data_IF_122397691359
#
_entry.id   IF_122397691359
#
_cell.length_a   1.000
_cell.length_b   1.000
_cell.length_c   1.000
_cell.angle_alpha   90.00
_cell.angle_beta   90.00
_cell.angle_gamma   90.00
#
_symmetry.space_group_name_H-M   'P 1'
#
loop_
_entity.id
_entity.type
_entity.pdbx_description
1 polymer ?
#
# COMPACT_ATOMS: atom_id res chain seq x y z
N UNK A 1 -7.85 56.98 13.33
CA UNK A 1 -7.35 58.10 13.81
C UNK A 1 -7.35 58.22 15.55
N UNK A 2 -6.26 56.38 15.72
CA UNK A 2 -6.01 56.31 16.66
C UNK A 2 -4.52 56.13 16.83
N UNK A 3 -3.40 57.09 17.56
CA UNK A 3 -2.07 56.76 18.07
C UNK A 3 -1.79 55.70 18.74
N UNK A 4 -0.42 54.99 17.63
CA UNK A 4 0.12 53.99 18.30
C UNK A 4 1.28 54.52 18.71
N UNK A 5 1.27 54.34 20.31
CA UNK A 5 2.64 55.10 21.21
C UNK A 5 3.93 54.58 21.27
N UNK A 6 5.10 55.00 20.34
CA UNK A 6 6.03 53.98 20.20
C UNK A 6 7.38 53.95 21.14
N UNK A 7 6.84 53.64 22.34
CA UNK A 7 7.68 53.42 23.52
C UNK A 7 7.23 52.23 24.22
N UNK A 8 7.61 51.06 23.70
CA UNK A 8 7.87 49.86 24.08
C UNK A 8 9.07 49.43 24.84
N UNK A 9 9.52 50.58 26.14
CA UNK A 9 10.67 50.03 26.85
C UNK A 9 11.34 48.65 26.96
N UNK A 10 12.89 48.01 26.09
CA UNK A 10 13.15 46.90 26.12
C UNK A 10 13.34 46.92 27.50
N UNK A 11 13.19 45.94 28.72
CA UNK A 11 13.80 45.32 30.10
C UNK A 11 15.18 45.32 29.79
N UNK A 12 16.37 46.01 30.74
CA UNK A 12 17.12 46.19 30.46
C UNK A 12 18.07 45.02 30.83
N UNK A 13 19.37 44.47 29.66
CA UNK A 13 20.19 43.81 29.94
C UNK A 13 21.06 43.94 31.02
N UNK A 14 20.83 43.90 32.33
CA UNK A 14 21.78 43.30 33.38
C UNK A 14 22.45 42.50 33.55
N UNK A 15 23.52 41.84 33.31
CA UNK A 15 24.81 41.22 34.02
C UNK A 15 23.79 39.98 34.56
N UNK A 16 23.57 38.83 33.39
CA UNK A 16 23.95 37.75 33.58
C UNK A 16 25.94 37.53 33.19
N UNK A 17 26.48 37.82 34.29
CA UNK A 17 27.70 37.32 34.49
C UNK A 17 27.58 35.44 34.72
N UNK A 18 27.72 35.10 33.25
CA UNK A 18 27.27 33.76 33.46
C UNK A 18 28.95 32.43 33.73
N UNK A 19 28.77 32.17 35.04
CA UNK A 19 29.51 30.82 34.77
C UNK A 19 29.82 30.19 34.13
N UNK A 20 30.87 29.97 33.51
CA UNK A 20 31.10 29.10 31.81
C UNK A 20 30.37 27.90 31.85
N UNK A 21 29.79 27.63 31.08
CA UNK A 21 29.02 26.87 30.69
C UNK A 21 30.74 25.78 30.33
N UNK A 22 30.89 24.78 30.83
CA UNK A 22 32.08 23.37 30.90
C UNK A 22 31.23 22.69 29.37
N UNK A 23 31.36 23.47 28.15
CA UNK A 23 30.89 22.92 27.35
C UNK A 23 31.61 21.21 27.27
N UNK A 24 30.69 20.07 26.84
CA UNK A 24 30.29 19.15 27.25
C UNK A 24 31.13 18.74 26.08
N UNK A 25 31.36 19.37 24.88
CA UNK A 25 31.79 19.30 23.75
C UNK A 25 33.58 20.05 23.91
N UNK A 26 34.58 18.82 23.37
CA UNK A 26 35.83 19.04 23.15
C UNK A 26 36.01 20.04 21.69
N UNK A 27 36.32 20.98 21.53
CA UNK A 27 36.46 21.98 20.47
C UNK A 27 37.36 21.18 19.50
N UNK A 28 36.30 20.90 18.40
CA UNK A 28 36.51 19.75 17.40
C UNK A 28 37.88 20.91 16.68
N UNK A 29 38.96 20.07 16.27
CA UNK A 29 39.84 21.07 15.73
C UNK A 29 39.49 21.54 13.96
N UNK A 30 40.25 22.80 14.19
CA UNK A 30 39.49 24.03 13.18
C UNK A 30 39.42 22.62 11.63
N UNK A 31 40.34 22.08 11.54
CA UNK A 31 40.33 21.23 10.28
C UNK A 31 39.58 20.13 10.41
N UNK A 32 38.65 20.22 11.08
CA UNK A 32 37.75 19.12 10.76
C UNK A 32 36.15 19.22 11.25
N UNK A 33 36.17 20.83 11.01
CA UNK A 33 34.78 21.57 10.69
C UNK A 33 34.18 20.73 9.10
N UNK A 34 33.00 20.74 9.18
CA UNK A 34 32.40 20.10 7.89
C UNK A 34 31.67 21.18 7.16
N UNK A 35 31.37 22.06 7.80
CA UNK A 35 30.32 22.88 7.89
C UNK A 35 30.79 24.42 7.91
N UNK A 36 30.88 25.17 6.35
CA UNK A 36 31.44 26.28 5.87
C UNK A 36 30.42 27.05 5.83
N UNK A 37 30.03 28.02 6.33
CA UNK A 37 29.00 28.99 6.14
C UNK A 37 28.40 29.11 4.81
N UNK A 38 27.27 28.53 4.39
CA UNK A 38 27.51 29.30 2.72
C UNK A 38 27.87 30.76 2.08
N UNK A 39 27.59 31.71 3.33
CA UNK A 39 28.28 32.59 2.89
C UNK A 39 29.37 33.75 2.97
N UNK A 40 30.20 32.21 3.33
CA UNK A 40 31.76 32.61 3.65
C UNK A 40 32.42 33.46 4.09
N UNK A 41 31.51 33.96 5.51
CA UNK A 41 31.46 34.86 6.48
C UNK A 41 32.21 33.93 7.62
N UNK A 42 33.23 34.94 8.50
CA UNK A 42 33.41 34.23 9.70
C UNK A 42 32.58 34.23 10.59
N UNK A 43 32.73 33.29 11.58
CA UNK A 43 32.24 32.86 13.16
C UNK A 43 31.68 33.76 13.82
N UNK A 44 32.68 35.15 13.82
CA UNK A 44 31.85 36.16 14.73
C UNK A 44 31.22 37.16 14.33
N UNK A 45 31.25 37.10 12.62
CA UNK A 45 30.20 37.90 11.43
C UNK A 45 28.63 37.23 11.35
N UNK A 46 28.09 36.22 11.88
CA UNK A 46 27.33 35.07 11.72
C UNK A 46 26.22 35.78 12.70
N UNK A 47 24.70 35.40 11.86
CA UNK A 47 23.85 36.30 13.13
C UNK A 47 24.06 34.91 14.02
N UNK A 48 23.15 36.03 15.35
CA UNK A 48 23.03 35.35 16.86
C UNK A 48 22.09 33.86 16.31
N UNK A 49 21.33 33.69 16.05
CA UNK A 49 20.51 32.49 15.90
C UNK A 49 21.14 31.18 15.68
N UNK A 50 22.55 31.65 14.99
CA UNK A 50 23.01 30.22 14.44
C UNK A 50 24.07 29.85 15.43
N UNK A 51 24.35 31.12 16.58
CA UNK A 51 24.74 29.95 18.49
C UNK A 51 23.88 29.51 18.20
N UNK A 52 22.69 29.55 18.21
CA UNK A 52 21.17 28.60 18.99
C UNK A 52 21.03 27.66 18.23
N UNK A 53 20.92 27.43 17.04
CA UNK A 53 21.23 26.64 16.18
C UNK A 53 22.92 25.90 15.57
N UNK A 54 23.61 25.78 16.23
CA UNK A 54 24.61 24.75 15.41
C UNK A 54 24.58 23.94 14.64
N UNK A 55 24.72 24.31 13.27
CA UNK A 55 25.15 23.55 11.74
C UNK A 55 26.39 22.65 11.62
N UNK A 56 27.14 23.02 12.56
CA UNK A 56 28.44 21.99 13.30
C UNK A 56 28.37 20.89 13.65
N UNK A 57 27.33 20.68 13.88
CA UNK A 57 27.30 19.15 14.57
C UNK A 57 27.42 18.08 13.82
N UNK A 58 28.41 16.91 14.79
CA UNK A 58 28.92 15.55 14.42
C UNK A 58 28.14 15.30 13.94
N UNK A 59 26.60 15.25 14.03
CA UNK A 59 25.79 14.40 13.21
C UNK A 59 25.29 14.85 11.53
N UNK A 60 25.89 15.87 11.08
CA UNK A 60 26.17 16.51 9.48
C UNK A 60 27.79 15.39 9.13
N UNK A 61 28.73 14.91 10.17
CA UNK A 61 29.72 14.73 9.52
C UNK A 61 29.26 12.97 8.76
N UNK A 62 28.02 12.31 9.28
CA UNK A 62 27.45 10.79 8.57
C UNK A 62 27.11 10.64 7.56
N UNK A 63 26.75 11.95 6.78
CA UNK A 63 25.99 12.16 5.45
C UNK A 63 27.24 12.74 4.24
N UNK A 64 28.75 12.25 4.52
CA UNK A 64 29.44 12.52 3.16
C UNK A 64 28.92 11.83 1.85
N UNK A 65 29.34 13.19 0.79
CA UNK A 65 28.69 12.82 -0.09
C UNK A 65 28.70 11.13 -1.21
N UNK A 66 29.87 11.04 -0.43
CA UNK A 66 30.27 9.37 -0.86
C UNK A 66 29.17 8.58 -0.19
N UNK A 67 29.23 8.60 0.77
CA UNK A 67 28.09 7.65 1.72
C UNK A 67 26.63 7.61 1.35
N UNK A 68 26.58 8.95 0.70
CA UNK A 68 24.92 9.37 0.10
C UNK A 68 24.81 8.23 -1.31
N UNK A 69 25.56 8.73 -1.99
CA UNK A 69 25.25 7.61 -3.45
C UNK A 69 26.04 6.30 -3.20
N UNK A 70 26.87 6.13 -2.22
CA UNK A 70 27.13 4.72 -1.87
C UNK A 70 25.14 4.08 -1.55
N UNK A 71 24.90 4.60 -0.36
CA UNK A 71 22.99 4.67 0.06
C UNK A 71 22.10 4.42 -1.52
N UNK A 72 21.92 5.50 -2.06
CA UNK A 72 21.45 5.66 -3.33
C UNK A 72 21.44 4.42 -4.30
N UNK A 73 22.97 4.84 -4.30
CA UNK A 73 23.08 3.23 -5.70
C UNK A 73 22.50 1.91 -5.18
N UNK A 74 22.61 1.23 -3.87
CA UNK A 74 22.54 0.24 -2.70
C UNK A 74 20.67 0.40 -2.52
N UNK A 75 20.55 1.24 -2.77
CA UNK A 75 18.78 1.55 -2.72
C UNK A 75 17.91 1.11 -3.63
N UNK A 76 18.38 1.87 -5.09
CA UNK A 76 18.22 1.32 -6.49
C UNK A 76 18.69 0.46 -6.66
N UNK A 77 19.79 -0.49 -6.31
CA UNK A 77 20.10 -1.69 -6.69
C UNK A 77 19.13 -2.84 -6.14
N UNK A 78 18.80 -2.58 -4.64
CA UNK A 78 17.95 -3.22 -4.10
C UNK A 78 16.08 -3.19 -5.03
N UNK A 79 16.12 -1.66 -4.94
CA UNK A 79 15.03 -2.13 -5.66
C UNK A 79 14.71 -2.37 -7.31
N UNK A 80 15.73 -2.62 -7.65
CA UNK A 80 15.61 -4.06 -9.56
C UNK A 80 15.59 -4.91 -9.02
N UNK A 81 16.31 -5.00 -8.07
CA UNK A 81 16.55 -6.53 -7.88
C UNK A 81 14.94 -7.17 -7.43
N UNK A 82 14.30 -6.40 -6.34
CA UNK A 82 12.98 -6.25 -5.90
C UNK A 82 12.21 -6.48 -7.23
N UNK A 83 12.46 -5.47 -8.05
CA UNK A 83 11.50 -5.82 -9.56
C UNK A 83 11.67 -6.65 -10.22
N UNK A 84 12.69 -7.29 -10.71
CA UNK A 84 13.04 -8.42 -10.79
C UNK A 84 12.62 -9.77 -10.20
N UNK A 85 12.76 -9.49 -9.31
CA UNK A 85 12.60 -10.79 -8.66
C UNK A 85 10.52 -10.74 -8.75
N UNK A 86 9.87 -10.10 -8.22
CA UNK A 86 8.50 -10.25 -8.67
C UNK A 86 8.23 -10.22 -9.78
N UNK A 87 9.19 -9.88 -11.20
CA UNK A 87 8.54 -10.34 -12.56
C UNK A 87 9.00 -11.59 -12.62
N UNK A 88 10.16 -12.36 -12.10
CA UNK A 88 10.39 -13.70 -12.08
C UNK A 88 9.45 -14.53 -12.00
N UNK A 89 8.63 -13.80 -9.99
CA UNK A 89 7.63 -14.69 -9.87
C UNK A 89 6.34 -14.92 -10.87
N UNK A 90 6.42 -13.64 -11.23
CA UNK A 90 5.08 -13.88 -12.54
C UNK A 90 5.32 -14.51 -13.44
N UNK A 91 6.56 -14.64 -14.14
CA UNK A 91 6.73 -15.04 -14.97
C UNK A 91 6.60 -17.26 -14.87
N UNK A 92 7.25 -17.04 -14.09
CA UNK A 92 7.24 -18.55 -13.24
C UNK A 92 5.64 -19.21 -12.78
N UNK A 93 4.58 -18.38 -12.68
CA UNK A 93 3.65 -18.68 -12.41
C UNK A 93 2.93 -18.84 -13.65
N UNK A 94 2.92 -18.01 -14.64
CA UNK A 94 2.46 -17.90 -16.15
C UNK A 94 2.44 -18.87 -17.02
N UNK A 95 3.92 -19.81 -16.40
CA UNK A 95 4.78 -20.95 -17.41
C UNK A 95 4.63 -22.39 -16.24
N UNK A 96 3.48 -21.90 -14.95
CA UNK A 96 3.16 -23.31 -14.75
C UNK A 96 2.03 -23.93 -14.72
N UNK A 97 0.86 -23.36 -15.90
CA UNK A 97 -0.03 -23.55 -16.73
C UNK A 97 -1.21 -23.45 -15.73
N UNK A 98 -2.45 -23.96 -16.56
CA UNK A 98 -3.50 -23.85 -16.31
C UNK A 98 -4.02 -23.90 -15.13
N UNK A 99 -5.00 -23.36 -13.69
CA UNK A 99 -4.96 -23.64 -12.61
C UNK A 99 -5.95 -25.51 -12.92
N UNK A 100 -5.08 -25.82 -11.63
CA UNK A 100 -5.91 -27.55 -11.92
C UNK A 100 -7.24 -27.47 -12.03
N UNK A 101 -7.96 -28.77 -12.78
CA UNK A 101 -8.89 -29.00 -12.80
C UNK A 101 -9.47 -29.31 -11.39
N UNK A 102 -10.69 -28.64 -10.65
CA UNK A 102 -10.66 -28.79 -9.39
C UNK A 102 -12.38 -29.26 -9.57
N UNK A 103 -12.93 -30.73 -9.04
CA UNK A 103 -14.20 -31.36 -8.83
C UNK A 103 -14.80 -30.24 -7.90
N UNK A 104 -16.48 -29.73 -8.14
CA UNK A 104 -16.79 -28.33 -6.77
C UNK A 104 -17.68 -29.23 -6.31
N UNK A 105 -19.10 -30.01 -7.26
CA UNK A 105 -20.50 -30.63 -7.05
C UNK A 105 -20.68 -31.47 -8.22
N UNK A 106 -21.55 -32.18 -7.48
CA UNK A 106 -22.94 -32.88 -8.45
C UNK A 106 -23.46 -31.91 -8.87
N UNK A 107 -24.20 -31.64 -9.99
CA UNK A 107 -24.99 -31.25 -10.46
C UNK A 107 -26.23 -31.09 -9.70
N UNK A 108 -26.50 -32.89 -9.38
CA UNK A 108 -28.01 -33.16 -8.53
C UNK A 108 -28.13 -32.62 -7.36
N UNK A 109 -27.26 -32.18 -6.62
CA UNK A 109 -27.07 -31.76 -5.51
C UNK A 109 -26.71 -30.22 -5.06
N UNK A 110 -27.16 -29.94 -6.91
CA UNK A 110 -27.30 -28.51 -6.56
C UNK A 110 -28.46 -28.08 -6.45
N UNK A 111 -29.60 -27.89 -5.42
CA UNK A 111 -30.95 -26.91 -5.96
C UNK A 111 -30.97 -25.49 -6.62
N UNK A 112 -32.03 -25.71 -7.46
CA UNK A 112 -32.04 -24.03 -8.10
C UNK A 112 -32.39 -23.44 -7.05
N UNK A 113 -31.40 -22.13 -7.26
CA UNK A 113 -31.03 -21.04 -6.18
C UNK A 113 -29.73 -20.88 -5.11
N UNK A 114 -29.38 -22.28 -5.12
CA UNK A 114 -28.56 -23.01 -3.99
C UNK A 114 -27.07 -21.75 -4.21
N UNK A 115 -26.56 -21.92 -3.57
CA UNK A 115 -25.34 -21.46 -3.57
C UNK A 115 -24.19 -22.06 -2.69
N UNK A 116 -23.09 -22.37 -3.08
CA UNK A 116 -22.30 -23.03 -2.99
C UNK A 116 -20.29 -22.84 -2.54
N UNK A 117 -20.50 -22.51 -1.64
CA UNK A 117 -18.93 -21.62 -1.27
C UNK A 117 -17.68 -22.89 -1.41
N UNK A 118 -16.26 -22.90 -1.80
CA UNK A 118 -15.52 -23.33 -2.69
C UNK A 118 -14.33 -23.00 -2.99
N UNK A 119 -13.20 -23.34 -2.33
CA UNK A 119 -11.89 -22.83 -2.76
C UNK A 119 -11.19 -23.10 -4.16
N UNK A 120 -10.83 -21.96 -4.72
CA UNK A 120 -10.07 -22.41 -6.14
C UNK A 120 -9.18 -20.50 -6.64
N UNK A 121 -8.39 -21.30 -7.12
CA UNK A 121 -7.33 -22.19 -7.22
C UNK A 121 -6.59 -22.82 -6.24
N UNK A 122 -6.36 -21.97 -5.35
CA UNK A 122 -5.95 -22.45 -3.83
C UNK A 122 -6.79 -22.77 -2.96
N UNK A 123 -6.46 -23.03 -1.69
CA UNK A 123 -7.26 -23.04 -0.20
C UNK A 123 -7.49 -21.88 0.26
N UNK A 124 -6.48 -20.99 0.20
CA UNK A 124 -6.93 -19.88 0.33
C UNK A 124 -7.46 -18.60 -0.38
N UNK A 125 -8.15 -19.46 -1.54
CA UNK A 125 -8.87 -18.86 -2.56
C UNK A 125 -10.60 -18.68 -2.36
N UNK A 126 -10.71 -18.23 -1.42
CA UNK A 126 -12.32 -18.44 -1.65
C UNK A 126 -13.30 -18.13 -2.64
N UNK A 127 -14.44 -18.90 -2.88
CA UNK A 127 -14.90 -19.16 -4.78
C UNK A 127 -16.27 -19.19 -4.44
N UNK A 128 -17.30 -19.06 -4.95
CA UNK A 128 -18.95 -19.56 -4.66
C UNK A 128 -19.41 -20.09 -6.10
N UNK A 129 -20.16 -20.70 -5.74
CA UNK A 129 -21.32 -21.40 -7.06
C UNK A 129 -22.86 -20.76 -6.60
N UNK A 130 -23.36 -20.34 -8.13
CA UNK A 130 -24.97 -20.28 -7.25
C UNK A 130 -25.41 -21.10 -8.83
N UNK A 131 -26.08 -21.73 -8.60
CA UNK A 131 -27.49 -22.53 -9.59
C UNK A 131 -28.48 -21.29 -9.59
N UNK A 132 -28.58 -21.21 -11.00
CA UNK A 132 -29.60 -19.82 -11.44
C UNK A 132 -30.92 -21.01 -11.62
N UNK A 133 -31.89 -20.07 -11.02
CA UNK A 133 -33.23 -21.02 -11.40
C UNK A 133 -33.79 -21.19 -12.96
N UNK A 134 -33.09 -20.88 -14.02
CA UNK A 134 -33.03 -21.26 -15.19
C UNK A 134 -31.90 -22.58 -15.48
N UNK A 135 -31.80 -22.77 -14.55
CA UNK A 135 -30.19 -24.12 -14.54
C UNK A 135 -28.59 -23.81 -14.82
N UNK A 136 -29.15 -22.10 -14.99
CA UNK A 136 -27.41 -21.70 -15.51
C UNK A 136 -26.64 -22.14 -14.23
N UNK A 137 -25.03 -21.75 -14.24
CA UNK A 137 -24.28 -21.81 -13.12
C UNK A 137 -23.12 -20.88 -13.22
N UNK A 138 -23.48 -20.07 -12.31
CA UNK A 138 -22.47 -18.98 -12.62
C UNK A 138 -21.58 -19.28 -11.13
N UNK A 139 -20.13 -19.03 -11.14
CA UNK A 139 -18.84 -18.57 -10.32
C UNK A 139 -18.09 -17.76 -9.96
N UNK A 140 -17.81 -16.94 -8.86
CA UNK A 140 -17.17 -15.65 -9.32
C UNK A 140 -16.27 -15.96 -7.53
N UNK A 141 -14.96 -15.40 -7.42
CA UNK A 141 -14.24 -15.01 -6.62
C UNK A 141 -14.89 -14.55 -5.50
N UNK A 142 -14.75 -14.92 -4.02
CA UNK A 142 -16.18 -14.56 -2.96
C UNK A 142 -14.71 -12.92 -2.34
N UNK A 143 -14.15 -12.48 -2.72
CA UNK A 143 -13.48 -11.30 -2.38
C UNK A 143 -13.54 -10.16 -3.53
N UNK A 144 -13.79 -8.98 -2.18
CA UNK A 144 -14.77 -7.84 -3.05
C UNK A 144 -13.68 -7.27 -3.81
N UNK A 145 -13.42 -6.50 -4.73
CA UNK A 145 -12.41 -5.72 -5.21
C UNK A 145 -12.01 -4.70 -5.44
N UNK A 146 -12.72 -3.93 -3.96
CA UNK A 146 -12.24 -3.24 -3.13
C UNK A 146 -11.10 -3.18 -2.45
N UNK A 147 -11.76 -3.73 -1.07
CA UNK A 147 -10.59 -4.87 -0.03
C UNK A 147 -10.85 -5.90 0.48
N UNK A 148 -11.09 -6.75 -0.58
CA UNK A 148 -10.80 -8.28 -0.20
C UNK A 148 -12.09 -8.61 0.70
N UNK A 149 -12.85 -8.07 1.06
CA UNK A 149 -13.70 -7.96 1.92
C UNK A 149 -14.71 -9.58 1.03
N UNK A 150 -15.43 -10.67 2.05
CA UNK A 150 -16.31 -11.69 1.59
C UNK A 150 -17.37 -11.11 1.36
N UNK A 151 -17.97 -11.15 -0.12
CA UNK A 151 -18.80 -10.62 -0.73
C UNK A 151 -19.72 -12.09 -0.72
N UNK A 152 -21.35 -11.76 -1.00
CA UNK A 152 -22.43 -12.29 -0.37
C UNK A 152 -23.46 -12.25 -1.60
N UNK A 153 -23.76 -13.78 -2.30
CA UNK A 153 -24.40 -13.77 -3.37
C UNK A 153 -26.08 -13.84 -2.66
N UNK A 154 -26.94 -13.80 -3.03
CA UNK A 154 -28.02 -13.17 -3.25
C UNK A 154 -28.80 -13.48 -4.65
N UNK A 155 -29.55 -14.75 -4.63
CA UNK A 155 -29.53 -15.50 -6.26
C UNK A 155 -31.44 -14.97 -6.48
N UNK A 156 -31.98 -14.64 -4.98
CA UNK A 156 -33.28 -14.23 -5.23
C UNK A 156 -33.59 -12.61 -5.96
N UNK A 157 -32.18 -11.76 -5.64
CA UNK A 157 -32.53 -10.13 -6.22
C UNK A 157 -31.56 -10.37 -7.23
N UNK A 158 -30.99 -11.12 -8.02
CA UNK A 158 -29.74 -11.35 -8.88
C UNK A 158 -28.91 -10.68 -8.41
N UNK A 159 -28.47 -10.62 -7.10
CA UNK A 159 -27.05 -9.21 -6.54
C UNK A 159 -26.36 -10.42 -5.64
N UNK A 160 -25.22 -9.52 -5.83
CA UNK A 160 -24.22 -10.18 -4.71
C UNK A 160 -23.60 -8.49 -3.87
N UNK A 161 -23.62 -8.53 -2.35
CA UNK A 161 -23.62 -7.36 -1.81
C UNK A 161 -21.90 -7.76 -0.87
N UNK A 162 -21.76 -6.32 -0.97
CA UNK A 162 -20.49 -6.17 0.27
C UNK A 162 -20.22 -5.49 1.16
N UNK A 163 -20.65 -6.68 2.45
CA UNK A 163 -21.37 -5.81 3.79
C UNK A 163 -20.21 -4.76 4.31
N UNK A 164 -18.96 -4.51 3.50
CA UNK A 164 -18.15 -3.56 4.35
C UNK A 164 -18.42 -2.23 4.28
N UNK A 165 -18.97 -1.96 2.63
CA UNK A 165 -18.55 -0.75 1.88
C UNK A 165 -19.74 -0.61 1.27
N UNK A 166 -21.09 -1.50 0.96
CA UNK A 166 -21.97 -1.71 0.53
C UNK A 166 -22.33 -1.40 -0.77
N UNK A 167 -20.95 -2.15 -1.17
CA UNK A 167 -20.29 -2.78 -2.48
C UNK A 167 -21.87 -3.79 -3.29
N UNK A 168 -22.53 -3.22 -4.46
CA UNK A 168 -23.30 -4.25 -5.15
C UNK A 168 -22.40 -4.39 -6.53
N UNK A 169 -22.59 -5.82 -6.72
CA UNK A 169 -22.36 -6.43 -7.64
C UNK A 169 -23.58 -7.19 -8.82
N UNK A 170 -23.68 -7.25 -9.99
CA UNK A 170 -24.73 -7.51 -10.71
C UNK A 170 -24.26 -9.28 -10.67
N UNK A 171 -25.74 -9.94 -10.36
CA UNK A 171 -25.35 -11.59 -10.45
C UNK A 171 -24.53 -12.12 -11.52
N UNK A 172 -25.24 -11.89 -12.86
CA UNK A 172 -25.09 -12.40 -13.77
C UNK A 172 -23.71 -11.90 -14.49
N UNK A 173 -23.39 -11.02 -14.00
CA UNK A 173 -22.03 -10.38 -14.68
C UNK A 173 -21.09 -9.95 -13.86
N UNK A 174 -21.28 -10.29 -12.88
CA UNK A 174 -20.39 -9.68 -11.67
C UNK A 174 -19.78 -8.56 -11.90
N UNK A 175 -20.34 -7.45 -12.54
CA UNK A 175 -20.24 -5.99 -13.09
C UNK A 175 -20.53 -5.32 -11.69
N UNK A 176 -19.79 -4.36 -10.81
CA UNK A 176 -19.86 -3.30 -9.92
C UNK A 176 -21.32 -2.47 -10.53
N UNK A 177 -22.25 -2.33 -9.43
CA UNK A 177 -23.68 -1.46 -9.91
C UNK A 177 -23.46 -0.39 -8.84
N UNK A 178 -22.72 -0.33 -7.65
CA UNK A 178 -22.84 0.65 -7.14
C UNK A 178 -21.71 0.55 -5.79
N UNK A 179 -21.34 1.73 -5.20
CA UNK A 179 -20.07 1.72 -3.97
C UNK A 179 -18.84 1.66 -4.19
N UNK A 180 -18.02 1.52 -4.05
CA UNK A 180 -16.48 1.70 -4.43
C UNK A 180 -16.05 0.51 -5.05
N UNK A 181 -16.60 -0.51 -5.43
CA UNK A 181 -15.74 -1.97 -5.95
C UNK A 181 -14.97 -1.04 -7.26
N UNK A 182 -13.74 -1.09 -7.89
CA UNK A 182 -13.37 -0.25 -9.07
C UNK A 182 -13.89 -1.65 -10.65
N UNK A 183 -13.59 -2.74 -10.21
CA UNK A 183 -13.61 -3.57 -11.56
C UNK A 183 -14.59 -4.34 -10.74
N UNK A 184 -15.08 -5.55 -11.98
CA UNK A 184 -15.89 -6.70 -12.06
C UNK A 184 -14.97 -7.84 -10.66
N UNK A 185 -15.93 -8.89 -10.18
CA UNK A 185 -15.58 -9.98 -9.59
C UNK A 185 -14.59 -10.92 -10.33
N UNK A 186 -13.59 -11.68 -10.09
CA UNK A 186 -13.31 -12.75 -10.84
C UNK A 186 -13.81 -13.58 -11.27
N UNK A 187 -14.45 -13.90 -12.40
CA UNK A 187 -15.37 -15.03 -13.07
C UNK A 187 -14.14 -16.40 -12.78
N UNK A 188 -14.83 -17.80 -11.93
CA UNK A 188 -14.51 -19.40 -12.26
C UNK A 188 -15.03 -19.65 -13.37
N UNK A 189 -14.35 -19.97 -14.03
CA UNK A 189 -14.32 -21.05 -15.40
C UNK A 189 -15.32 -22.32 -15.15
N UNK A 190 -16.46 -22.57 -15.05
CA UNK A 190 -16.61 -23.70 -15.36
C UNK A 190 -16.93 -24.93 -16.37
N UNK A 191 -17.13 -26.33 -15.68
CA UNK A 191 -17.24 -27.04 -16.85
C UNK A 191 -18.24 -28.35 -16.33
N UNK A 192 -18.82 -28.46 -17.22
CA UNK A 192 -19.93 -29.65 -16.34
C UNK A 192 -19.51 -31.04 -17.27
N UNK A 193 -18.99 -31.99 -16.75
CA UNK A 193 -18.65 -33.19 -17.17
C UNK A 193 -19.47 -34.24 -16.06
N UNK A 194 -20.26 -35.54 -17.48
CA UNK A 194 -20.70 -36.16 -16.54
C UNK A 194 -21.79 -36.31 -15.57
N UNK A 195 -22.47 -35.06 -15.44
CA UNK A 195 -23.35 -34.53 -14.36
C UNK A 195 -22.38 -33.42 -13.09
N UNK A 196 -21.65 -33.90 -12.70
CA UNK A 196 -20.30 -33.11 -12.17
C UNK A 196 -19.92 -32.02 -13.13
N UNK A 197 -19.70 -30.94 -11.94
CA UNK A 197 -19.00 -29.51 -11.94
C UNK A 197 -17.63 -29.11 -11.56
N UNK A 198 -17.22 -28.82 -12.58
CA UNK A 198 -15.45 -28.40 -12.58
C UNK A 198 -15.08 -27.03 -13.04
N UNK A 199 -14.56 -26.77 -11.39
CA UNK A 199 -13.39 -25.50 -12.01
C UNK A 199 -12.40 -25.98 -12.94
N UNK A 200 -12.06 -25.06 -13.67
CA UNK A 200 -11.07 -25.16 -14.79
C UNK A 200 -10.26 -24.19 -15.31
N UNK A 201 -10.56 -22.92 -14.61
CA UNK A 201 -9.94 -21.55 -14.94
C UNK A 201 -10.31 -20.64 -14.14
N UNK A 202 -9.45 -19.25 -13.50
CA UNK A 202 -9.81 -18.33 -13.25
C UNK A 202 -9.89 -16.80 -14.13
N UNK A 203 -11.17 -16.37 -14.88
CA UNK A 203 -10.78 -15.17 -15.86
C UNK A 203 -11.35 -13.95 -14.75
N UNK A 204 -9.80 -13.26 -14.71
CA UNK A 204 -9.76 -11.90 -13.99
C UNK A 204 -10.27 -10.46 -15.55
N UNK A 205 -11.40 -10.00 -14.85
CA UNK A 205 -11.67 -8.89 -16.25
C UNK A 205 -11.46 -7.30 -15.20
N UNK A 206 -10.92 -6.89 -15.77
CA UNK A 206 -10.73 -5.23 -16.05
C UNK A 206 -11.75 -4.62 -16.16
N UNK A 207 -12.85 -4.49 -16.98
CA UNK A 207 -13.82 -3.57 -17.23
C UNK A 207 -15.10 -4.89 -17.36
#
# INVERSE_FOLDING_TARGET
>A
MTDVDPRIDSPGREGLTGTARSSVYEPVAVGERISIPPDGRPESAQPAWRGDFPIDWPADHYVARRDFTRFLVLTSLAFTVGQWWIAFQQWWRERRGRPPLKRIAALSDLTPGAVLVFSYPGENDPCFLVRQRDGGLLAYGQKCTHLSCAVIPDPEQGLIRCPCHEGLFDLGSGRPLAGPPPRPLPRVVLEVRGGEVYATGIEERTV
#
